data_IF_097425824388
#
_entry.id   IF_097425824388
#
_cell.length_a   1.000
_cell.length_b   1.000
_cell.length_c   1.000
_cell.angle_alpha   90.00
_cell.angle_beta   90.00
_cell.angle_gamma   90.00
#
_symmetry.space_group_name_H-M   'P 1'
#
loop_
_entity.id
_entity.type
_entity.pdbx_description
1 polymer ?
#
# COMPACT_ATOMS: atom_id res chain seq x y z
N UNK A 1 39.94 -56.53 -43.89
CA UNK A 1 38.50 -56.82 -43.83
C UNK A 1 37.89 -55.99 -43.48
N UNK A 2 36.93 -55.00 -43.76
CA UNK A 2 36.24 -54.31 -43.74
C UNK A 2 36.25 -53.48 -42.70
N UNK A 3 35.80 -51.97 -42.36
CA UNK A 3 35.46 -50.77 -43.70
C UNK A 3 34.43 -50.34 -43.61
N UNK A 4 34.08 -49.09 -43.48
CA UNK A 4 32.88 -48.22 -43.33
C UNK A 4 32.12 -48.03 -41.85
N UNK A 5 31.80 -46.81 -41.93
CA UNK A 5 31.51 -45.66 -42.63
C UNK A 5 30.91 -44.54 -41.53
N UNK A 6 31.20 -43.19 -41.57
CA UNK A 6 30.32 -42.30 -41.62
C UNK A 6 29.22 -42.20 -41.89
N UNK A 7 27.88 -42.02 -41.17
CA UNK A 7 26.23 -41.49 -41.78
C UNK A 7 26.49 -40.33 -41.21
N UNK A 8 26.46 -39.01 -41.83
CA UNK A 8 25.67 -37.60 -41.16
C UNK A 8 24.29 -38.25 -41.76
N UNK A 9 23.34 -38.19 -40.93
CA UNK A 9 21.58 -37.67 -41.06
C UNK A 9 21.74 -36.08 -41.04
N UNK A 10 21.45 -35.65 -41.73
CA UNK A 10 20.44 -34.20 -42.29
C UNK A 10 19.04 -34.70 -42.12
N UNK A 11 18.58 -34.12 -41.17
CA UNK A 11 16.95 -34.21 -41.37
C UNK A 11 16.67 -32.39 -41.68
N UNK A 12 15.92 -32.21 -43.07
CA UNK A 12 15.67 -31.53 -43.27
C UNK A 12 13.99 -31.74 -42.88
N UNK A 13 13.16 -30.60 -42.65
CA UNK A 13 12.15 -29.95 -42.44
C UNK A 13 11.09 -30.33 -41.95
N UNK A 14 10.29 -29.99 -40.48
CA UNK A 14 8.44 -29.63 -41.19
C UNK A 14 8.20 -28.84 -39.78
N UNK A 15 7.21 -28.39 -40.30
CA UNK A 15 6.44 -27.47 -39.62
C UNK A 15 6.06 -27.00 -37.63
N UNK A 16 5.85 -25.45 -37.74
CA UNK A 16 5.01 -25.07 -37.10
C UNK A 16 4.18 -25.70 -35.96
N UNK A 17 4.35 -25.44 -34.69
CA UNK A 17 3.08 -26.02 -33.66
C UNK A 17 2.82 -24.87 -32.84
N UNK A 18 2.67 -24.18 -33.20
CA UNK A 18 1.31 -22.78 -32.12
C UNK A 18 0.69 -24.38 -31.63
N UNK A 19 1.08 -24.05 -29.95
CA UNK A 19 -0.26 -24.61 -29.35
C UNK A 19 -0.34 -23.74 -27.94
N UNK A 20 -1.17 -22.90 -28.12
CA UNK A 20 -2.52 -22.71 -27.12
C UNK A 20 -2.72 -22.85 -26.19
N UNK A 21 -2.83 -21.53 -25.73
CA UNK A 21 -3.28 -21.25 -24.10
C UNK A 21 -4.17 -20.53 -24.44
N UNK A 22 -5.62 -20.74 -24.87
CA UNK A 22 -7.20 -20.36 -24.77
C UNK A 22 -7.42 -20.73 -22.98
N UNK A 23 -7.77 -19.66 -22.57
CA UNK A 23 -8.52 -19.23 -21.35
C UNK A 23 -9.51 -18.66 -21.60
N UNK A 24 -10.59 -18.70 -21.83
CA UNK A 24 -11.92 -18.28 -22.29
C UNK A 24 -12.08 -17.00 -21.26
N UNK A 25 -12.21 -15.91 -21.83
CA UNK A 25 -12.99 -14.81 -20.59
C UNK A 25 -14.66 -14.87 -20.93
N UNK A 26 -15.24 -15.26 -19.85
CA UNK A 26 -16.66 -14.82 -20.05
C UNK A 26 -17.19 -13.47 -18.91
N UNK A 27 -17.31 -12.58 -19.58
CA UNK A 27 -18.09 -11.12 -19.35
C UNK A 27 -17.44 -10.14 -18.17
N UNK A 28 -16.76 -9.13 -19.36
CA UNK A 28 -16.68 -8.04 -18.79
C UNK A 28 -17.36 -6.97 -19.89
N UNK A 29 -17.66 -5.74 -19.72
CA UNK A 29 -18.15 -4.93 -21.22
C UNK A 29 -17.36 -4.15 -21.56
N UNK A 30 -17.47 -4.31 -22.74
CA UNK A 30 -16.51 -3.27 -24.20
C UNK A 30 -15.67 -2.96 -23.76
N UNK A 31 -15.71 -1.68 -22.16
CA UNK A 31 -14.87 -0.30 -22.20
C UNK A 31 -13.93 -0.96 -20.84
N UNK A 32 -13.99 -2.06 -20.16
CA UNK A 32 -13.08 -2.81 -19.74
C UNK A 32 -11.94 -3.63 -20.46
N UNK A 33 -12.43 -4.20 -21.59
CA UNK A 33 -11.38 -4.74 -22.29
C UNK A 33 -10.68 -4.00 -23.10
N UNK A 34 -10.95 -2.55 -23.72
CA UNK A 34 -10.47 -1.72 -24.67
C UNK A 34 -8.95 -1.33 -23.52
N UNK A 35 -9.35 -1.39 -21.87
CA UNK A 35 -8.33 -0.47 -21.50
C UNK A 35 -7.16 -1.45 -20.81
N UNK A 36 -7.59 -2.93 -20.13
CA UNK A 36 -6.85 -4.11 -20.00
C UNK A 36 -5.86 -4.17 -21.15
N UNK A 37 -6.56 -4.24 -22.85
CA UNK A 37 -5.56 -4.02 -24.12
C UNK A 37 -4.64 -3.24 -24.35
N UNK A 38 -4.90 -2.01 -24.07
CA UNK A 38 -4.03 -1.12 -23.58
C UNK A 38 -2.36 -1.17 -23.02
N UNK A 39 -2.79 -1.88 -21.65
CA UNK A 39 -1.75 -2.39 -20.50
C UNK A 39 -0.83 -3.43 -21.47
N UNK A 40 -1.57 -4.54 -22.61
CA UNK A 40 -0.81 -5.86 -22.79
C UNK A 40 0.59 -5.59 -24.15
N UNK A 41 0.13 -4.13 -24.29
CA UNK A 41 0.90 -3.78 -25.64
C UNK A 41 1.73 -2.75 -25.55
N UNK A 42 3.16 -2.84 -24.48
CA UNK A 42 4.50 -2.43 -24.47
C UNK A 42 5.29 -2.57 -25.00
N UNK A 43 6.06 -2.33 -26.18
CA UNK A 43 7.41 -2.92 -26.50
C UNK A 43 8.16 -2.44 -25.11
N UNK A 44 9.16 -2.99 -24.75
CA UNK A 44 10.17 -2.53 -23.92
C UNK A 44 10.82 -1.80 -24.25
N UNK A 45 10.58 -0.41 -23.44
CA UNK A 45 11.23 0.79 -23.89
C UNK A 45 12.50 0.90 -22.95
N UNK A 46 13.86 1.48 -23.54
CA UNK A 46 14.93 1.36 -22.81
C UNK A 46 14.49 2.92 -21.55
N UNK A 47 14.54 2.57 -20.31
CA UNK A 47 14.23 3.31 -19.10
C UNK A 47 15.78 3.77 -19.25
N UNK A 48 15.58 5.21 -19.37
CA UNK A 48 16.65 5.79 -18.80
C UNK A 48 16.68 5.60 -17.45
N UNK A 49 18.10 4.94 -17.17
CA UNK A 49 18.23 5.01 -15.49
C UNK A 49 18.91 6.28 -14.65
N UNK A 50 17.52 6.95 -14.35
CA UNK A 50 17.40 8.05 -13.40
C UNK A 50 17.66 7.73 -12.31
N UNK A 51 18.86 7.98 -11.13
CA UNK A 51 19.34 7.89 -10.21
C UNK A 51 18.28 7.75 -9.32
N UNK A 52 17.59 6.45 -8.84
CA UNK A 52 17.14 6.85 -7.23
C UNK A 52 17.56 7.56 -6.55
N UNK A 53 16.92 8.68 -5.89
CA UNK A 53 17.05 9.65 -4.79
C UNK A 53 17.35 8.93 -3.47
N UNK A 54 17.85 8.31 -3.19
CA UNK A 54 18.37 7.67 -1.59
C UNK A 54 17.76 9.01 -0.44
N UNK A 55 17.20 9.28 0.14
CA UNK A 55 16.41 9.91 0.94
C UNK A 55 16.81 9.14 2.38
N UNK A 56 17.41 9.45 3.42
CA UNK A 56 17.22 9.37 4.85
C UNK A 56 15.74 9.05 5.39
N UNK A 57 14.83 9.59 4.40
CA UNK A 57 13.47 9.76 5.17
C UNK A 57 12.57 9.24 4.59
N UNK A 58 13.08 8.44 3.03
CA UNK A 58 11.66 7.44 2.67
C UNK A 58 12.93 7.00 1.01
N UNK A 59 12.40 5.84 0.83
CA UNK A 59 12.51 5.12 -0.43
C UNK A 59 11.97 5.36 -1.45
N UNK A 60 12.56 6.13 -2.47
CA UNK A 60 11.86 6.31 -3.44
C UNK A 60 12.23 5.31 -5.22
N UNK A 61 11.01 4.63 -5.61
CA UNK A 61 11.14 3.84 -6.58
C UNK A 61 11.68 3.99 -7.98
N UNK A 62 12.75 3.60 -8.29
CA UNK A 62 12.40 3.75 -9.85
C UNK A 62 12.16 3.59 -10.54
N UNK A 63 12.20 4.15 -12.02
CA UNK A 63 11.43 4.00 -13.21
C UNK A 63 10.69 2.69 -13.44
N UNK A 64 11.68 1.67 -13.50
CA UNK A 64 11.46 0.26 -13.36
C UNK A 64 11.54 -0.72 -12.20
N UNK A 65 10.99 -0.10 -11.01
CA UNK A 65 11.42 -1.19 -9.92
C UNK A 65 11.96 -2.06 -9.53
N UNK A 66 13.23 -1.88 -10.56
CA UNK A 66 14.92 -2.38 -10.01
C UNK A 66 15.59 -2.27 -8.11
N UNK A 67 14.75 -1.31 -7.65
CA UNK A 67 15.45 -0.72 -6.81
C UNK A 67 14.14 -1.54 -5.23
N UNK A 68 13.33 -1.73 -5.69
CA UNK A 68 12.18 -2.07 -4.87
C UNK A 68 12.55 -3.78 -4.58
N UNK A 69 12.98 -4.28 -3.66
CA UNK A 69 13.90 -5.32 -3.09
C UNK A 69 14.02 -5.55 -1.76
N UNK A 70 13.92 -7.01 -0.80
CA UNK A 70 14.02 -6.56 0.41
C UNK A 70 14.90 -6.06 1.14
N UNK A 71 16.13 -6.04 0.58
CA UNK A 71 17.55 -5.02 1.62
C UNK A 71 17.53 -3.81 0.97
N UNK A 72 16.18 -3.35 0.29
CA UNK A 72 16.19 -1.99 -0.06
C UNK A 72 15.25 -1.44 0.53
N UNK A 73 13.77 -2.34 0.96
CA UNK A 73 12.74 -1.30 2.00
C UNK A 73 12.92 -1.43 3.37
N UNK A 74 13.33 -0.18 4.27
CA UNK A 74 13.06 -0.71 5.69
C UNK A 74 11.76 -0.40 6.23
N UNK A 75 12.02 -1.34 6.98
CA UNK A 75 10.60 -1.10 7.74
C UNK A 75 9.92 0.60 8.51
N UNK A 76 11.42 1.13 8.74
CA UNK A 76 11.18 2.73 9.09
C UNK A 76 11.18 3.49 8.65
N UNK A 77 10.93 3.18 6.72
CA UNK A 77 11.13 4.25 5.74
C UNK A 77 9.78 3.81 4.87
N UNK A 78 9.17 4.81 4.63
CA UNK A 78 7.87 5.40 3.32
C UNK A 78 8.73 4.98 2.27
N UNK A 79 7.49 4.01 1.00
CA UNK A 79 7.89 3.76 -0.19
C UNK A 79 7.09 4.38 -1.21
N UNK A 80 7.71 5.39 -1.51
CA UNK A 80 6.80 6.14 -2.81
C UNK A 80 7.33 6.06 -4.05
N UNK A 81 6.51 6.17 -4.93
CA UNK A 81 6.63 6.25 -6.85
C UNK A 81 6.80 8.11 -6.74
N UNK A 82 7.91 8.63 -7.47
CA UNK A 82 7.85 9.69 -8.27
C UNK A 82 6.75 9.88 -9.51
N UNK A 83 6.00 8.78 -9.89
CA UNK A 83 5.13 9.03 -10.91
C UNK A 83 3.46 8.47 -10.15
N UNK A 84 2.45 9.37 -10.92
CA UNK A 84 1.50 9.10 -10.86
C UNK A 84 1.13 7.79 -11.65
N UNK A 85 -0.09 6.86 -11.06
CA UNK A 85 -0.38 5.84 -12.31
C UNK A 85 -0.68 6.41 -14.01
N UNK A 86 -1.21 7.58 -13.62
CA UNK A 86 -1.50 8.45 -15.21
C UNK A 86 0.07 8.37 -15.59
N UNK A 87 0.79 8.71 -15.09
CA UNK A 87 2.32 9.38 -15.64
C UNK A 87 3.00 8.39 -16.13
N UNK A 88 2.91 6.80 -15.31
CA UNK A 88 3.08 5.65 -15.95
C UNK A 88 2.95 5.22 -16.84
N UNK A 89 1.40 5.25 -16.93
CA UNK A 89 0.95 4.81 -18.33
C UNK A 89 0.92 5.65 -19.36
N UNK A 90 1.26 6.89 -19.56
CA UNK A 90 2.29 7.40 -20.57
C UNK A 90 3.20 7.59 -21.07
N UNK A 91 4.64 6.85 -19.82
CA UNK A 91 5.92 6.97 -19.88
C UNK A 91 5.71 5.28 -20.82
N UNK A 92 4.93 4.45 -20.82
CA UNK A 92 4.82 2.83 -20.87
C UNK A 92 5.71 2.41 -19.52
N UNK A 93 6.55 2.75 -18.63
CA UNK A 93 7.09 2.80 -17.32
C UNK A 93 5.67 1.29 -16.54
N UNK A 94 6.44 0.15 -15.77
CA UNK A 94 5.91 -1.21 -15.39
C UNK A 94 4.65 -0.67 -14.34
N UNK A 95 3.41 -0.53 -14.23
CA UNK A 95 2.66 -0.34 -13.05
C UNK A 95 2.01 -1.65 -12.05
N UNK A 96 2.57 -2.87 -11.88
CA UNK A 96 2.48 -3.91 -11.33
C UNK A 96 3.56 -3.85 -10.45
N UNK A 97 4.53 -4.14 -9.60
CA UNK A 97 5.50 -4.28 -8.55
C UNK A 97 6.04 -5.40 -8.64
N UNK A 98 7.57 -5.61 -8.68
CA UNK A 98 8.15 -7.10 -8.24
C UNK A 98 7.54 -8.21 -7.37
N UNK A 99 8.07 -8.91 -7.54
CA UNK A 99 7.24 -9.90 -6.17
C UNK A 99 8.26 -9.67 -4.90
N UNK A 100 8.06 -9.01 -3.97
CA UNK A 100 8.25 -8.91 -2.71
C UNK A 100 8.23 -9.81 -1.58
N UNK A 101 9.54 -10.33 -1.30
CA UNK A 101 9.05 -10.77 0.15
C UNK A 101 8.79 -10.53 1.06
N UNK A 102 8.30 -11.23 2.29
CA UNK A 102 7.48 -10.31 3.49
C UNK A 102 8.72 -10.25 5.06
N UNK A 103 9.06 -9.49 5.59
CA UNK A 103 10.01 -9.76 6.52
C UNK A 103 9.43 -10.98 7.66
N UNK A 104 10.56 -11.50 8.44
CA UNK A 104 10.14 -12.45 9.03
C UNK A 104 11.08 -12.27 10.36
N UNK A 105 10.30 -12.27 11.50
CA UNK A 105 11.21 -12.72 12.77
C UNK A 105 11.42 -11.88 14.08
N UNK A 106 10.87 -10.78 13.72
CA UNK A 106 10.74 -9.34 14.80
C UNK A 106 9.79 -8.52 15.51
N UNK A 107 9.22 -8.74 16.58
CA UNK A 107 7.86 -8.12 16.99
C UNK A 107 7.85 -6.87 16.50
N UNK A 108 6.65 -6.19 16.09
CA UNK A 108 6.83 -4.89 14.67
C UNK A 108 5.11 -4.41 14.97
N UNK A 109 5.20 -3.38 15.55
CA UNK A 109 3.76 -2.25 15.56
C UNK A 109 3.91 -1.58 14.57
N UNK A 110 2.68 -1.52 13.76
CA UNK A 110 2.31 -0.37 12.87
C UNK A 110 1.08 0.33 13.25
N UNK A 111 1.55 1.73 13.92
CA UNK A 111 0.66 2.54 14.14
C UNK A 111 -0.47 3.09 12.69
N UNK A 112 -1.29 3.21 12.68
CA UNK A 112 -2.11 3.13 11.15
C UNK A 112 -3.35 3.96 11.52
N UNK A 113 -3.49 5.48 10.97
CA UNK A 113 -4.65 6.16 11.16
C UNK A 113 -4.84 6.61 9.50
N UNK A 114 -6.29 6.18 10.05
CA UNK A 114 -7.59 6.61 8.93
C UNK A 114 -8.14 7.92 9.16
N UNK A 115 -9.05 8.18 7.76
CA UNK A 115 -9.67 9.40 7.94
C UNK A 115 -9.06 10.66 7.42
N UNK A 116 -7.77 10.57 8.18
CA UNK A 116 -7.21 12.15 8.02
C UNK A 116 -6.79 12.71 6.83
N UNK A 117 -6.41 13.59 6.33
CA UNK A 117 -5.48 14.66 7.44
C UNK A 117 -6.93 15.57 7.96
N UNK A 118 -7.21 15.69 9.54
CA UNK A 118 -7.26 16.96 9.77
C UNK A 118 -6.73 17.76 10.12
N UNK A 119 -7.13 18.83 11.17
CA UNK A 119 -6.48 20.54 11.51
C UNK A 119 -6.30 20.44 13.09
N UNK A 120 -7.20 19.27 13.40
CA UNK A 120 -7.25 19.41 15.15
C UNK A 120 -6.51 17.95 14.98
N UNK A 121 -7.00 17.04 15.33
CA UNK A 121 -6.22 15.66 15.97
C UNK A 121 -5.12 14.95 15.34
N UNK A 122 -5.10 15.61 13.92
CA UNK A 122 -4.04 14.93 13.03
C UNK A 122 -2.71 15.73 13.73
N UNK A 123 -2.48 17.04 13.29
CA UNK A 123 -1.21 17.92 14.19
C UNK A 123 -0.70 17.25 15.90
N UNK A 124 -2.01 17.15 16.56
CA UNK A 124 -1.74 16.33 17.57
C UNK A 124 -1.27 15.24 17.94
N UNK A 125 -1.88 14.23 17.40
CA UNK A 125 -1.04 12.27 16.98
C UNK A 125 0.30 12.73 16.52
N UNK A 126 0.64 13.97 15.55
CA UNK A 126 2.20 14.32 15.22
C UNK A 126 3.23 14.62 15.80
N UNK A 127 2.48 15.23 16.95
CA UNK A 127 3.18 16.04 18.38
C UNK A 127 3.22 14.84 19.05
N UNK A 128 2.51 14.19 19.50
CA UNK A 128 2.82 12.72 20.18
C UNK A 128 3.72 11.86 19.78
N UNK A 129 3.88 11.35 18.31
CA UNK A 129 4.27 10.61 17.78
C UNK A 129 6.22 11.12 17.85
N UNK A 130 6.05 12.45 17.62
CA UNK A 130 7.27 13.52 17.67
C UNK A 130 8.32 13.11 18.94
N UNK A 131 7.40 13.23 20.10
CA UNK A 131 7.30 13.33 21.59
C UNK A 131 7.96 12.01 21.67
N UNK A 132 7.44 10.63 21.84
CA UNK A 132 7.62 9.50 21.52
C UNK A 132 8.81 8.93 20.49
N UNK A 133 9.02 9.85 19.33
CA UNK A 133 10.24 9.32 18.77
C UNK A 133 9.69 8.25 17.56
N UNK A 134 8.56 8.13 17.38
CA UNK A 134 8.25 6.82 16.58
C UNK A 134 7.44 7.60 15.26
N UNK A 135 7.36 6.76 14.07
CA UNK A 135 6.69 6.83 12.76
C UNK A 135 5.39 6.09 12.69
N UNK A 136 4.70 6.40 12.00
CA UNK A 136 3.30 5.93 11.96
C UNK A 136 2.63 5.91 10.63
N UNK A 137 1.93 5.20 10.07
CA UNK A 137 1.09 5.35 8.49
C UNK A 137 -0.03 6.35 8.64
N UNK A 138 -0.59 6.86 7.99
CA UNK A 138 -1.90 7.86 7.87
C UNK A 138 -2.03 7.08 6.29
N UNK A 139 -3.05 6.92 6.22
CA UNK A 139 -4.33 6.79 5.06
C UNK A 139 -5.31 8.05 4.94
N UNK A 140 -4.81 8.43 3.82
CA UNK A 140 -5.77 9.77 3.84
C UNK A 140 -6.83 9.66 2.46
N UNK A 141 -7.62 10.56 3.04
CA UNK A 141 -8.80 11.00 1.76
C UNK A 141 -8.20 11.88 1.42
N UNK A 142 -8.84 12.10 0.17
CA UNK A 142 -8.05 13.03 -1.23
C UNK A 142 -8.83 14.35 -1.04
N UNK A 143 -10.06 14.30 -0.45
CA UNK A 143 -10.79 15.31 -0.15
C UNK A 143 -10.34 16.02 1.02
N UNK A 144 -9.71 15.22 2.04
CA UNK A 144 -9.11 16.04 3.09
C UNK A 144 -7.94 16.41 2.70
N UNK A 145 -7.46 15.45 2.16
CA UNK A 145 -6.06 16.60 1.60
C UNK A 145 -6.11 17.78 1.18
N UNK A 146 -7.08 17.82 0.20
CA UNK A 146 -6.91 19.46 -0.42
C UNK A 146 -7.27 19.96 0.67
N UNK A 147 -7.69 20.03 1.97
CA UNK A 147 -8.26 20.78 2.94
C UNK A 147 -7.22 21.16 3.71
N UNK A 148 -6.81 19.77 4.05
CA UNK A 148 -5.74 20.20 4.74
C UNK A 148 -3.75 20.39 4.38
N UNK A 149 -3.49 20.36 3.10
CA UNK A 149 -2.28 20.58 2.87
C UNK A 149 -1.08 20.54 3.05
N UNK A 150 -1.06 21.47 4.37
CA UNK A 150 0.06 21.64 5.25
C UNK A 150 0.49 20.53 6.20
N UNK A 151 -0.90 20.23 6.70
CA UNK A 151 -1.04 18.86 7.53
C UNK A 151 -0.52 17.88 6.78
N UNK A 152 -0.50 17.24 5.47
CA UNK A 152 -0.05 16.05 4.71
C UNK A 152 1.75 16.59 4.28
N UNK A 153 1.51 17.88 4.61
CA UNK A 153 3.35 18.15 4.13
C UNK A 153 3.94 17.65 5.45
N UNK A 154 3.46 17.84 6.48
CA UNK A 154 3.84 17.77 7.97
C UNK A 154 3.94 16.26 8.12
N UNK A 155 3.23 15.41 7.95
CA UNK A 155 2.97 14.02 7.86
C UNK A 155 4.25 13.37 7.03
N UNK A 156 4.61 13.94 5.74
CA UNK A 156 5.46 13.35 4.85
C UNK A 156 6.74 13.60 5.16
N UNK A 157 7.28 15.52 6.12
CA UNK A 157 8.12 15.86 6.40
C UNK A 157 8.91 15.15 7.68
N UNK A 158 7.61 15.14 8.43
CA UNK A 158 7.97 13.74 9.87
C UNK A 158 8.53 12.83 9.59
N UNK A 159 8.45 12.46 8.21
CA UNK A 159 8.98 10.80 8.16
C UNK A 159 7.44 9.74 8.35
N UNK A 160 6.69 9.92 8.50
CA UNK A 160 5.33 9.01 8.35
C UNK A 160 5.39 9.02 7.17
N UNK A 161 4.52 7.23 6.85
CA UNK A 161 4.20 6.89 5.81
C UNK A 161 2.85 7.29 5.61
N UNK A 162 2.60 7.82 3.95
CA UNK A 162 1.27 7.92 3.89
C UNK A 162 0.53 6.68 2.78
N UNK A 163 -0.29 6.43 3.25
CA UNK A 163 -1.41 5.41 2.30
C UNK A 163 -2.71 6.48 1.75
N UNK A 164 -3.12 5.91 0.88
CA UNK A 164 -4.88 6.25 -0.08
C UNK A 164 -5.59 5.59 0.62
N UNK A 165 -6.54 6.39 1.20
CA UNK A 165 -7.96 6.02 1.75
C UNK A 165 -9.48 6.12 1.30
N UNK A 166 -9.07 6.28 -0.04
CA UNK A 166 -10.38 6.98 -1.45
C UNK A 166 -10.58 8.67 -0.95
N UNK A 167 -11.49 8.88 -1.75
CA UNK A 167 -11.39 10.55 -2.46
C UNK A 167 -12.38 11.20 -0.69
N UNK A 168 -13.49 10.23 -0.55
CA UNK A 168 -14.38 10.88 0.46
C UNK A 168 -14.99 9.76 1.14
N UNK A 169 -14.76 8.63 1.45
CA UNK A 169 -15.29 7.43 1.78
C UNK A 169 -16.99 7.12 1.70
N UNK A 170 -17.43 7.61 0.46
CA UNK A 170 -19.06 7.24 0.73
C UNK A 170 -19.00 5.95 -0.46
N UNK A 171 -19.23 4.65 0.45
CA UNK A 171 -19.60 3.04 -0.05
C UNK A 171 -20.31 2.56 -1.20
N UNK A 172 -21.08 3.54 -1.39
CA UNK A 172 -22.71 3.85 -2.57
C UNK A 172 -21.70 3.66 -3.92
N UNK A 173 -21.08 5.05 -4.07
CA UNK A 173 -19.74 5.18 -5.00
C UNK A 173 -18.62 4.21 -5.25
N UNK A 174 -17.88 4.33 -4.16
CA UNK A 174 -16.37 3.24 -4.02
C UNK A 174 -16.18 2.49 -4.55
N UNK A 175 -17.69 1.46 -4.32
CA UNK A 175 -17.76 0.18 -4.26
C UNK A 175 -18.93 -0.11 -5.31
N UNK A 176 -19.29 0.69 -5.89
CA UNK A 176 -19.79 0.36 -7.20
C UNK A 176 -19.64 -0.25 -8.12
N UNK A 177 -18.45 -0.79 -8.47
CA UNK A 177 -17.35 -1.14 -9.26
C UNK A 177 -15.96 -1.19 -9.10
N UNK A 178 -14.75 -2.03 -8.88
CA UNK A 178 -13.50 -2.05 -9.27
C UNK A 178 -12.78 -0.32 -9.48
N UNK A 179 -13.65 -0.51 -11.04
CA UNK A 179 -13.03 0.72 -12.07
C UNK A 179 -13.59 2.13 -11.06
N UNK A 180 -14.60 2.04 -10.22
CA UNK A 180 -14.69 2.84 -9.31
C UNK A 180 -14.09 3.82 -8.20
N UNK A 181 -13.57 1.82 -8.06
CA UNK A 181 -12.73 2.06 -6.40
C UNK A 181 -11.37 2.54 -7.19
N UNK A 182 -10.74 2.47 -8.51
CA UNK A 182 -9.35 2.84 -8.88
C UNK A 182 -9.77 4.03 -9.22
N UNK A 183 -10.60 4.47 -9.60
CA UNK A 183 -11.16 5.87 -10.31
C UNK A 183 -10.24 7.37 -8.70
N UNK A 184 -11.39 6.67 -7.28
CA UNK A 184 -11.17 6.90 -6.31
C UNK A 184 -9.67 7.09 -5.69
N UNK A 185 -9.41 6.02 -5.59
CA UNK A 185 -7.65 5.92 -5.64
C UNK A 185 -6.78 6.83 -6.46
N UNK A 186 -6.99 6.78 -7.79
CA UNK A 186 -6.00 7.97 -8.79
C UNK A 186 -6.38 8.98 -8.42
N UNK A 187 -7.50 9.57 -7.76
CA UNK A 187 -7.83 11.00 -7.71
C UNK A 187 -6.94 11.28 -6.19
N UNK A 188 -6.95 10.32 -5.51
CA UNK A 188 -6.41 10.77 -4.24
C UNK A 188 -5.38 10.63 -4.39
N UNK A 189 -4.63 10.09 -5.14
CA UNK A 189 -2.93 10.03 -5.57
C UNK A 189 -2.59 11.30 -6.25
N UNK A 190 -3.46 12.09 -6.80
CA UNK A 190 -3.28 13.00 -7.93
C UNK A 190 -3.50 14.29 -6.93
N UNK A 191 -4.10 13.97 -5.57
CA UNK A 191 -4.63 15.47 -4.53
C UNK A 191 -2.94 15.18 -3.79
N UNK A 192 -2.68 14.15 -3.79
CA UNK A 192 -1.49 13.75 -2.74
C UNK A 192 -0.25 13.89 -3.29
N UNK A 193 -0.18 13.57 -4.62
CA UNK A 193 1.23 14.26 -5.55
C UNK A 193 1.17 15.74 -6.12
N UNK A 194 0.10 16.12 -6.02
CA UNK A 194 0.30 17.98 -6.09
C UNK A 194 0.52 18.35 -5.01
N UNK A 195 0.76 18.05 -3.84
CA UNK A 195 0.80 18.21 -2.18
C UNK A 195 2.51 18.49 -1.93
N UNK A 196 3.00 16.82 -2.66
CA UNK A 196 4.19 16.32 -1.95
C UNK A 196 5.00 15.72 -3.12
N UNK A 197 4.86 15.48 -4.44
CA UNK A 197 5.20 15.05 -5.53
C UNK A 197 5.36 13.93 -5.40
N UNK A 198 4.96 13.18 -4.89
CA UNK A 198 5.04 11.78 -4.68
C UNK A 198 3.88 10.54 -4.76
N UNK A 199 3.84 9.50 -4.92
CA UNK A 199 2.81 9.15 -4.79
C UNK A 199 3.05 7.91 -4.07
N UNK A 200 1.69 7.31 -3.27
CA UNK A 200 2.00 5.94 -2.36
C UNK A 200 1.61 4.89 -3.19
N UNK A 201 2.29 3.49 -2.59
CA UNK A 201 2.23 2.39 -3.39
C UNK A 201 0.45 1.62 -2.51
N UNK A 202 0.61 2.25 -0.92
CA UNK A 202 0.09 1.29 -0.04
C UNK A 202 -1.33 1.91 -0.28
N UNK A 203 -2.47 1.21 0.35
CA UNK A 203 -3.93 1.72 0.79
C UNK A 203 -4.59 0.50 1.72
N UNK A 204 -5.62 1.13 1.76
CA UNK A 204 -6.36 0.92 2.67
C UNK A 204 -7.89 0.82 2.41
N UNK A 205 -8.75 -0.36 2.31
CA UNK A 205 -9.74 -0.12 1.60
C UNK A 205 -10.78 0.59 2.78
N UNK A 206 -11.98 1.75 2.34
CA UNK A 206 -12.78 1.93 3.80
C UNK A 206 -14.03 1.16 3.92
N UNK A 207 -13.88 0.60 5.10
CA UNK A 207 -14.67 -0.56 5.98
C UNK A 207 -13.84 -1.92 5.84
N UNK A 208 -12.89 -2.11 5.31
CA UNK A 208 -11.81 -3.05 5.17
C UNK A 208 -12.12 -3.97 4.00
N UNK A 209 -11.49 -4.82 3.98
CA UNK A 209 -11.27 -5.45 2.37
C UNK A 209 -12.96 -6.62 2.61
N UNK A 210 -13.09 -7.19 3.36
CA UNK A 210 -14.16 -8.40 4.13
C UNK A 210 -16.11 -8.20 3.64
N UNK A 211 -15.92 -9.19 2.76
CA UNK A 211 -17.63 -8.69 1.71
C UNK A 211 -17.27 -7.70 1.06
N UNK A 212 -16.30 -6.79 0.77
CA UNK A 212 -16.42 -6.01 -0.16
C UNK A 212 -15.49 -6.38 -1.09
N UNK A 213 -14.17 -7.09 -0.71
CA UNK A 213 -13.09 -8.00 -1.81
C UNK A 213 -13.52 -8.88 -2.81
N UNK A 214 -13.63 -8.96 -3.52
CA UNK A 214 -13.18 -10.57 -4.41
C UNK A 214 -11.93 -10.86 -5.17
N UNK A 215 -11.67 -11.82 -5.38
CA UNK A 215 -10.21 -12.18 -5.61
C UNK A 215 -9.55 -11.63 -7.13
N UNK A 216 -10.71 -11.17 -7.89
CA UNK A 216 -10.20 -10.40 -8.82
C UNK A 216 -10.14 -8.91 -8.83
N UNK A 217 -10.77 -8.36 -7.22
CA UNK A 217 -10.05 -6.81 -7.10
C UNK A 217 -8.92 -6.69 -7.19
N UNK A 218 -8.45 -7.85 -5.91
CA UNK A 218 -7.02 -7.95 -5.68
C UNK A 218 -6.24 -8.09 -6.93
N UNK A 219 -6.27 -8.86 -7.97
CA UNK A 219 -5.70 -8.71 -8.83
C UNK A 219 -5.60 -7.67 -10.07
N UNK A 220 -6.69 -6.57 -9.84
CA UNK A 220 -6.63 -5.69 -10.64
C UNK A 220 -6.36 -4.44 -9.86
N UNK A 221 -6.40 -4.47 -8.33
CA UNK A 221 -5.09 -4.03 -7.46
C UNK A 221 -3.75 -3.63 -8.20
N UNK A 222 -3.47 -5.17 -7.95
CA UNK A 222 -1.52 -5.32 -7.74
C UNK A 222 -1.38 -5.55 -9.71
N UNK A 223 -2.05 -5.71 -10.81
CA UNK A 223 -1.73 -4.80 -11.89
C UNK A 223 -1.61 -3.34 -11.53
N UNK A 224 -1.64 -2.30 -10.96
CA UNK A 224 -2.26 -1.19 -11.08
C UNK A 224 -0.82 -0.72 -10.11
N UNK A 225 -0.16 -1.67 -9.47
CA UNK A 225 0.70 -1.53 -8.55
C UNK A 225 0.54 -0.92 -7.00
N UNK A 226 -0.92 -1.15 -6.65
CA UNK A 226 -1.29 -0.59 -5.42
C UNK A 226 -0.90 -2.09 -4.43
N UNK A 227 -0.82 -1.44 -3.20
CA UNK A 227 -1.15 -2.78 -2.13
C UNK A 227 -1.88 -2.18 -0.85
N UNK A 228 -2.74 -3.37 -0.72
CA UNK A 228 -3.88 -3.18 -0.01
C UNK A 228 -3.39 -3.76 1.52
N UNK A 229 -3.72 -2.93 2.60
CA UNK A 229 -3.54 -3.26 4.14
C UNK A 229 -4.61 -2.96 4.93
N UNK A 230 -5.40 -4.04 4.88
CA UNK A 230 -6.58 -4.35 6.58
C UNK A 230 -5.92 -3.81 7.60
N UNK A 231 -6.34 -4.70 8.86
CA UNK A 231 -5.59 -4.51 10.53
C UNK A 231 -6.02 -5.97 11.11
N UNK A 232 -5.11 -5.79 12.01
CA UNK A 232 -5.04 -7.16 13.02
C UNK A 232 -5.42 -6.68 14.64
N UNK A 233 -5.53 -5.81 14.98
CA UNK A 233 -5.29 -4.95 16.03
C UNK A 233 -6.30 -3.61 16.16
N UNK A 234 -6.90 -3.50 16.83
CA UNK A 234 -8.20 -2.23 16.73
C UNK A 234 -8.28 -1.98 17.96
N UNK A 235 -8.64 -0.68 18.18
CA UNK A 235 -8.45 0.37 19.35
C UNK A 235 -10.22 0.53 19.69
N UNK A 236 -10.72 -0.12 18.79
CA UNK A 236 -12.37 0.47 18.92
C UNK A 236 -12.88 1.82 18.54
N UNK A 237 -12.49 2.68 18.46
CA UNK A 237 -12.46 4.16 18.62
C UNK A 237 -13.33 4.72 17.44
N UNK A 238 -13.64 3.60 16.44
CA UNK A 238 -15.01 3.88 15.33
C UNK A 238 -16.39 3.54 15.97
N UNK A 239 -16.35 2.71 17.11
CA UNK A 239 -17.62 2.01 17.32
C UNK A 239 -18.58 2.97 17.87
N UNK A 240 -19.87 2.83 17.96
CA UNK A 240 -21.22 3.62 18.75
C UNK A 240 -20.39 4.05 20.09
N UNK A 241 -19.92 2.78 20.29
CA UNK A 241 -19.40 3.29 21.83
C UNK A 241 -18.37 4.10 22.78
N UNK A 242 -17.95 4.74 21.62
CA UNK A 242 -16.93 6.10 21.32
C UNK A 242 -15.77 5.43 23.09
N UNK A 243 -15.33 4.42 22.66
CA UNK A 243 -14.52 4.32 23.91
C UNK A 243 -13.24 5.46 24.37
N UNK A 244 -13.35 5.39 25.73
CA UNK A 244 -12.01 6.37 26.27
C UNK A 244 -10.77 5.87 26.47
N UNK A 245 -9.94 6.69 26.37
CA UNK A 245 -8.42 6.56 26.02
C UNK A 245 -7.86 5.45 26.74
N UNK A 246 -8.42 5.18 28.16
CA UNK A 246 -8.20 4.11 28.78
C UNK A 246 -8.68 2.85 28.45
N UNK A 247 -9.56 2.91 27.68
CA UNK A 247 -10.49 1.57 27.23
C UNK A 247 -9.78 1.42 25.93
N UNK A 248 -9.13 1.84 25.25
CA UNK A 248 -8.48 2.10 24.25
C UNK A 248 -6.99 1.23 24.53
N UNK A 249 -6.75 1.43 25.26
CA UNK A 249 -5.15 1.30 25.59
C UNK A 249 -5.07 -0.21 26.32
N UNK A 250 -6.74 -0.45 26.93
CA UNK A 250 -6.93 -1.89 27.63
C UNK A 250 -7.02 -2.53 26.53
N UNK A 251 -7.78 -2.39 25.44
CA UNK A 251 -8.27 -2.75 23.95
C UNK A 251 -6.71 -3.75 23.53
N UNK A 252 -5.48 -2.48 23.12
CA UNK A 252 -4.59 -2.91 22.54
C UNK A 252 -3.50 -3.82 23.60
N UNK A 253 -3.84 -3.45 24.51
CA UNK A 253 -2.98 -4.42 25.76
C UNK A 253 -3.61 -5.89 25.36
N UNK A 254 -4.59 -6.16 25.64
CA UNK A 254 -5.42 -7.46 25.35
C UNK A 254 -4.86 -8.07 23.99
N UNK A 255 -5.31 -7.43 22.76
CA UNK A 255 -5.24 -8.12 21.62
C UNK A 255 -3.55 -8.02 21.39
N UNK A 256 -2.61 -7.70 21.72
CA UNK A 256 -1.15 -7.77 21.45
C UNK A 256 -0.51 -8.65 23.23
N UNK A 257 -1.55 -8.96 23.63
CA UNK A 257 -0.66 -10.12 24.82
C UNK A 257 -0.15 -11.65 24.48
N UNK A 258 -0.55 -11.96 23.28
CA UNK A 258 -0.66 -13.36 22.36
C UNK A 258 0.53 -13.04 21.40
N UNK A 259 0.36 -14.17 21.11
CA UNK A 259 1.26 -14.57 19.20
C UNK A 259 0.17 -14.07 18.68
N UNK A 260 0.79 -12.80 17.68
CA UNK A 260 0.15 -12.35 16.35
C UNK A 260 0.67 -12.83 14.93
N UNK A 261 0.17 -13.24 14.09
CA UNK A 261 0.86 -14.20 12.66
C UNK A 261 2.11 -12.72 12.19
N UNK A 262 3.29 -13.60 12.03
CA UNK A 262 4.28 -12.53 11.55
C UNK A 262 4.72 -11.88 12.43
N UNK A 263 4.81 -12.23 14.04
CA UNK A 263 4.97 -11.55 15.13
C UNK A 263 4.68 -9.81 15.08
N UNK A 264 3.15 -9.24 13.87
CA UNK A 264 3.01 -7.76 13.76
C UNK A 264 1.54 -7.63 13.85
N UNK A 265 1.38 -6.32 14.62
CA UNK A 265 1.00 -5.51 15.28
C UNK A 265 0.36 -4.37 13.87
N UNK A 266 -0.79 -5.03 13.58
CA UNK A 266 -1.34 -3.65 12.12
C UNK A 266 -2.43 -3.11 12.95
N UNK A 267 -2.51 -2.13 13.85
CA UNK A 267 -3.21 -1.36 14.50
C UNK A 267 -3.97 -0.16 13.77
N UNK A 268 -5.34 -0.55 13.76
CA UNK A 268 -6.35 1.07 13.28
C UNK A 268 -6.71 1.50 14.30
N UNK A 269 -6.90 2.35 14.05
CA UNK A 269 -7.08 4.17 14.30
C UNK A 269 -7.57 5.13 13.39
N UNK A 270 -8.15 6.19 14.05
CA UNK A 270 -8.71 7.18 13.17
C UNK A 270 -8.14 8.50 13.92
N UNK A 271 -8.09 9.54 12.35
CA UNK A 271 -6.91 10.93 13.13
C UNK A 271 -8.01 11.85 12.33
N UNK A 272 -9.41 11.91 12.34
CA UNK A 272 -10.40 12.58 11.86
C UNK A 272 -11.26 12.99 13.33
N UNK A 273 -11.82 14.19 13.19
CA UNK A 273 -13.08 14.55 14.16
C UNK A 273 -13.80 13.72 14.89
N UNK A 274 -13.95 13.94 16.07
CA UNK A 274 -14.25 12.83 17.20
C UNK A 274 -13.57 11.82 17.48
N UNK A 275 -12.08 12.16 17.61
CA UNK A 275 -11.08 10.76 17.94
C UNK A 275 -10.53 11.72 18.89
N UNK A 276 -10.44 12.51 19.39
CA UNK A 276 -10.09 12.94 20.57
C UNK A 276 -9.28 12.13 21.76
N UNK A 277 -10.04 11.09 22.07
CA UNK A 277 -9.72 9.94 22.83
C UNK A 277 -8.85 9.32 22.34
N UNK A 278 -8.10 8.83 21.20
CA UNK A 278 -7.69 8.54 20.60
C UNK A 278 -6.35 9.15 20.72
N UNK A 279 -5.96 10.65 20.71
CA UNK A 279 -4.78 11.37 20.44
C UNK A 279 -4.56 10.99 22.06
N UNK A 280 -5.52 11.18 22.78
CA UNK A 280 -5.37 10.85 24.46
C UNK A 280 -4.80 9.48 25.10
N UNK A 281 -4.83 8.63 24.17
CA UNK A 281 -4.78 7.30 23.99
C UNK A 281 -3.09 6.99 23.91
N UNK A 282 -3.28 7.35 22.80
CA UNK A 282 -2.03 7.25 21.68
C UNK A 282 -0.18 7.25 22.50
N UNK A 283 -0.01 8.41 23.44
CA UNK A 283 0.92 7.73 24.68
C UNK A 283 0.95 6.40 25.30
N UNK A 284 -0.09 5.88 25.97
CA UNK A 284 -0.08 5.17 26.43
C UNK A 284 -0.29 3.63 25.83
N UNK A 285 -0.44 4.09 24.83
CA UNK A 285 -0.37 2.60 23.69
C UNK A 285 0.78 2.18 23.16
N UNK A 286 1.90 3.62 22.95
CA UNK A 286 3.00 3.18 22.45
C UNK A 286 3.92 2.71 23.91
N UNK A 287 3.97 3.48 24.76
CA UNK A 287 4.56 2.83 26.07
C UNK A 287 4.06 1.34 26.71
N UNK A 288 2.59 0.99 26.12
CA UNK A 288 3.15 -1.00 26.58
C UNK A 288 3.20 -1.39 25.24
N UNK A 289 3.30 -0.84 23.85
CA UNK A 289 3.56 -1.91 22.95
C UNK A 289 5.52 -1.68 23.31
N UNK A 290 6.31 -0.84 23.74
CA UNK A 290 7.50 -0.76 23.73
C UNK A 290 7.73 -1.83 25.19
N UNK A 291 6.76 -2.06 26.63
CA UNK A 291 6.98 -2.02 27.51
C UNK A 291 6.64 -4.05 26.81
N UNK A 292 6.30 -4.25 25.96
CA UNK A 292 5.72 -5.64 25.32
C UNK A 292 6.88 -6.19 24.25
N UNK A 293 8.16 -5.36 23.91
CA UNK A 293 9.41 -5.31 22.80
C UNK A 293 8.84 -5.71 21.35
N UNK A 294 7.77 -4.69 21.12
CA UNK A 294 7.46 -4.28 19.73
C UNK A 294 8.41 -3.16 19.30
N UNK A 295 8.99 -3.01 18.33
CA UNK A 295 9.14 -2.19 17.65
C UNK A 295 8.19 -1.15 16.52
N UNK A 296 8.39 -0.42 16.36
CA UNK A 296 7.87 0.72 15.77
C UNK A 296 8.48 0.56 14.08
N UNK A 297 7.51 0.10 13.34
CA UNK A 297 7.59 0.54 11.56
C UNK A 297 6.51 1.45 10.89
N UNK A 298 6.94 1.30 9.65
CA UNK A 298 5.81 2.51 8.64
C UNK A 298 5.35 1.59 7.83
N UNK A 299 4.09 1.09 7.32
CA UNK A 299 3.68 0.10 6.46
C UNK A 299 4.57 0.62 4.70
N UNK A 300 4.45 -0.21 4.18
CA UNK A 300 4.93 -0.23 2.86
C UNK A 300 4.87 -1.75 2.17
N UNK A 301 5.27 -1.45 0.78
CA UNK A 301 5.24 -2.79 0.06
C UNK A 301 4.86 -4.09 0.51
N UNK A 302 6.23 -3.87 1.79
CA UNK A 302 6.93 -5.66 1.81
C UNK A 302 6.04 -5.60 3.07
N UNK A 303 4.96 -5.08 3.75
CA UNK A 303 4.47 -4.97 4.92
C UNK A 303 3.85 -6.72 4.87
N UNK A 304 3.55 -7.55 5.96
CA UNK A 304 3.00 -8.86 5.77
C UNK A 304 1.22 -8.11 5.55
N UNK A 305 0.37 -9.26 4.90
CA UNK A 305 -0.51 -8.64 4.88
C UNK A 305 -1.37 -9.73 6.56
N UNK A 306 -2.44 -9.22 7.03
CA UNK A 306 -2.61 -8.91 8.41
C UNK A 306 -3.40 -10.59 8.42
N UNK A 307 -3.97 -10.99 7.76
CA UNK A 307 -4.76 -12.60 7.78
C UNK A 307 -3.64 -13.72 7.34
#
# INVERSE_FOLDING_TARGET
MNGGGAVKVKREGFTKVMGVLAVLFVLGGAAGAFWLAKVRATKPVEVEQEPGVESAAYTLAKGDYSNLTYDNISLDRPVYDRYTLKQRLAKGLPTMLPALPHYTAEKVAYLTFDDGPDDVNTPAILDVLKAKGVHATFYVLGGMVEKNPEVLKRIFAEGHAIGNHSYDHDYDRLYASKESFVEEMEQTDEAIFKVIGMRPFIIRAPGGTVGMFTADFYEHLNLLGYVEHDWNVLTEDATPEHPSAERQICYIDRRTAGHLKDNMALILMHCNGGKEETVRALPGIIDNLRAKGYRFGVVTPITPQPW
#
